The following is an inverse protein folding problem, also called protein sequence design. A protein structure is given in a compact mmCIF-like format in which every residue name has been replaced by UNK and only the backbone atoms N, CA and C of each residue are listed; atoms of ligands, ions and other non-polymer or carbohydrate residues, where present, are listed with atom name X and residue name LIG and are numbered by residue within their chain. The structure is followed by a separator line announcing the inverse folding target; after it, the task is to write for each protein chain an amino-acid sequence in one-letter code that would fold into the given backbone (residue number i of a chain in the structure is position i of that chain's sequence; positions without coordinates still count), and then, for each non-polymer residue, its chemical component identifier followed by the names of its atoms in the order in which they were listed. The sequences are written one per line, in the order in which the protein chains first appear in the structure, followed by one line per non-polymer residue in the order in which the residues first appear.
data_IF_630218137123
#
_entry.id   IF_630218137123
#
_cell.length_a   1.000
_cell.length_b   1.000
_cell.length_c   1.000
_cell.angle_alpha   90.00
_cell.angle_beta   90.00
_cell.angle_gamma   90.00
#
_symmetry.space_group_name_H-M   'P 1'
#
loop_
_entity.id
_entity.type
_entity.pdbx_description
1 polymer ?
#
# COMPACT_ATOMS: atom_id res chain seq x y z
N UNK A 1 -4.28 0.59 24.19
CA UNK A 1 -4.61 1.17 23.21
C UNK A 1 -5.61 2.58 23.62
N UNK A 2 -6.83 2.28 23.58
CA UNK A 2 -7.76 2.91 24.46
C UNK A 2 -7.40 3.98 25.82
N UNK A 3 -6.57 3.41 26.84
CA UNK A 3 -6.10 4.24 27.33
C UNK A 3 -5.07 4.89 27.34
N UNK A 4 -4.40 4.75 26.10
CA UNK A 4 -3.09 5.91 25.66
C UNK A 4 -3.88 6.57 24.88
N UNK A 5 -4.72 6.68 23.97
CA UNK A 5 -5.51 7.69 23.56
C UNK A 5 -5.72 9.00 24.95
N UNK A 6 -6.42 8.37 25.11
CA UNK A 6 -6.91 8.90 26.60
C UNK A 6 -6.07 9.75 27.18
N UNK A 7 -4.77 9.81 27.35
CA UNK A 7 -3.78 10.41 27.61
C UNK A 7 -3.07 11.59 26.87
N UNK A 8 -3.59 11.91 25.67
CA UNK A 8 -3.16 12.33 24.39
C UNK A 8 -3.97 13.81 24.70
N UNK A 9 -3.37 14.89 23.97
CA UNK A 9 -3.72 16.14 24.01
C UNK A 9 -4.64 16.40 23.33
N UNK A 10 -5.08 16.66 23.49
CA UNK A 10 -6.74 17.06 23.08
C UNK A 10 -7.92 15.92 22.67
N UNK A 11 -7.77 15.00 22.86
CA UNK A 11 -8.50 13.90 23.59
C UNK A 11 -10.18 14.35 23.81
N UNK A 12 -11.11 13.50 23.47
CA UNK A 12 -12.43 14.09 23.59
C UNK A 12 -12.87 15.04 22.87
N UNK A 13 -11.73 16.01 21.95
CA UNK A 13 -11.98 16.91 20.88
C UNK A 13 -12.44 15.91 19.66
N UNK A 14 -13.58 16.18 19.00
CA UNK A 14 -14.62 15.96 17.77
C UNK A 14 -13.84 16.54 16.44
N UNK A 15 -13.24 16.03 15.38
CA UNK A 15 -12.36 16.22 14.50
C UNK A 15 -11.66 17.12 14.98
N UNK A 16 -10.67 17.09 15.67
CA UNK A 16 -9.42 17.48 16.10
C UNK A 16 -8.77 18.29 14.75
N UNK A 17 -8.01 19.35 15.37
CA UNK A 17 -7.03 19.69 14.19
C UNK A 17 -5.40 19.61 14.21
N UNK A 18 -5.24 18.87 12.83
CA UNK A 18 -3.92 17.95 12.81
C UNK A 18 -3.06 18.60 13.08
N UNK A 19 -2.70 19.97 13.41
CA UNK A 19 -1.12 21.05 13.95
C UNK A 19 -1.03 20.74 15.18
N UNK A 20 -2.54 21.04 15.79
CA UNK A 20 -2.53 21.31 17.26
C UNK A 20 -2.47 20.23 17.57
N UNK A 21 -3.08 18.96 17.61
CA UNK A 21 -2.77 17.32 17.86
C UNK A 21 -3.00 16.62 16.94
N UNK A 22 -1.27 16.59 16.27
CA UNK A 22 -1.25 15.34 15.48
C UNK A 22 -1.29 14.00 15.93
N UNK A 23 -0.98 13.53 17.08
CA UNK A 23 -1.11 12.05 17.75
C UNK A 23 -2.76 11.82 17.81
N UNK A 24 -3.36 12.44 18.49
CA UNK A 24 -4.88 12.29 18.60
C UNK A 24 -5.68 12.61 17.31
N UNK A 25 -5.77 13.29 16.32
CA UNK A 25 -5.71 13.64 14.78
C UNK A 25 -5.44 12.11 14.38
N UNK A 26 -4.45 11.80 14.25
CA UNK A 26 -4.43 10.35 13.88
C UNK A 26 -5.08 9.19 14.43
N UNK A 27 -4.87 8.94 15.30
CA UNK A 27 -6.01 8.08 15.99
C UNK A 27 -7.22 8.18 16.11
N UNK A 28 -8.04 9.25 16.00
CA UNK A 28 -9.22 9.52 15.96
C UNK A 28 -9.69 9.43 14.65
N UNK A 29 -9.01 9.78 13.34
CA UNK A 29 -9.08 9.56 12.33
C UNK A 29 -9.25 8.03 12.06
N UNK A 30 -8.09 7.35 12.38
CA UNK A 30 -8.34 5.69 12.42
C UNK A 30 -9.68 5.23 13.00
N UNK A 31 -9.97 5.94 14.51
CA UNK A 31 -10.80 5.29 14.73
C UNK A 31 -12.41 4.95 14.62
N UNK A 32 -12.63 6.47 13.86
CA UNK A 32 -14.13 7.19 13.45
C UNK A 32 -14.24 6.58 11.96
N UNK A 33 -15.63 5.75 11.74
CA UNK A 33 -16.03 5.74 10.67
C UNK A 33 -16.32 6.75 9.60
N UNK A 34 -16.16 6.65 8.45
CA UNK A 34 -16.02 7.72 7.71
C UNK A 34 -15.04 8.39 7.12
N UNK A 35 -13.79 8.34 8.32
CA UNK A 35 -12.49 9.15 8.57
C UNK A 35 -11.57 8.37 7.85
N UNK A 36 -11.25 9.28 6.46
CA UNK A 36 -9.85 9.09 5.11
C UNK A 36 -9.09 8.43 5.89
N UNK A 37 -8.36 7.15 5.77
CA UNK A 37 -6.88 7.02 6.39
C UNK A 37 -5.76 7.34 5.38
N UNK A 38 -5.13 8.17 5.99
CA UNK A 38 -3.64 8.77 5.00
C UNK A 38 -2.90 7.91 5.06
N UNK A 39 -1.79 8.06 3.86
CA UNK A 39 -0.35 7.47 3.83
C UNK A 39 0.81 7.11 4.84
N UNK A 40 0.45 7.20 6.51
CA UNK A 40 1.09 7.22 7.44
C UNK A 40 0.15 6.33 7.91
N UNK A 41 -1.04 5.88 8.13
CA UNK A 41 -1.74 4.51 8.59
C UNK A 41 -1.45 4.03 7.42
N UNK A 42 -1.23 4.05 6.56
CA UNK A 42 -1.43 2.89 5.28
C UNK A 42 -0.05 2.18 5.41
N UNK A 43 1.30 3.07 5.49
CA UNK A 43 2.55 3.05 6.20
C UNK A 43 3.13 2.02 7.27
N UNK A 44 2.06 2.47 8.49
CA UNK A 44 2.08 1.68 9.69
C UNK A 44 1.50 0.06 9.88
N UNK A 45 0.72 0.23 8.65
CA UNK A 45 -0.17 -1.29 8.75
C UNK A 45 1.09 -2.18 7.99
N UNK A 46 1.27 -1.38 6.83
CA UNK A 46 2.14 -2.22 6.17
C UNK A 46 3.89 -2.80 6.54
N UNK A 47 3.98 -2.15 7.72
CA UNK A 47 5.22 -1.94 8.04
C UNK A 47 4.55 -3.10 9.59
N UNK A 48 3.70 -3.14 10.35
CA UNK A 48 3.04 -4.36 11.16
C UNK A 48 3.31 -5.32 9.97
N UNK A 49 2.55 -5.81 8.87
CA UNK A 49 2.02 -6.67 8.57
C UNK A 49 4.09 -7.19 7.79
N UNK A 50 4.23 -7.02 7.60
CA UNK A 50 6.08 -7.00 7.51
C UNK A 50 6.26 -7.93 8.23
N UNK A 51 6.08 -7.21 9.46
CA UNK A 51 6.85 -8.32 10.80
C UNK A 51 5.93 -9.38 11.28
N UNK A 52 4.78 -9.30 10.60
CA UNK A 52 3.51 -10.25 10.87
C UNK A 52 4.73 -11.52 10.06
N UNK A 53 4.85 -11.10 8.89
CA UNK A 53 5.31 -11.88 7.89
C UNK A 53 6.86 -12.35 8.13
N UNK A 54 7.62 -11.72 8.69
CA UNK A 54 8.92 -11.96 8.87
C UNK A 54 9.49 -13.12 10.30
N UNK A 55 8.05 -12.57 11.10
CA UNK A 55 8.15 -13.34 12.18
C UNK A 55 7.48 -15.21 12.64
N UNK A 56 6.22 -14.71 11.81
CA UNK A 56 5.30 -15.76 11.44
C UNK A 56 5.05 -16.43 9.82
N UNK A 57 5.37 -16.75 9.28
CA UNK A 57 5.37 -16.96 7.78
C UNK A 57 4.40 -17.73 7.48
N UNK A 58 4.59 -19.18 8.28
CA UNK A 58 2.91 -19.92 8.55
C UNK A 58 1.62 -19.13 8.78
N UNK A 59 1.40 -17.88 8.58
CA UNK A 59 0.12 -17.47 8.81
C UNK A 59 -0.32 -16.59 7.91
N UNK A 60 0.35 -16.68 6.83
CA UNK A 60 0.39 -16.54 5.32
C UNK A 60 0.37 -17.68 4.13
N UNK A 61 -0.28 -17.47 2.69
CA UNK A 61 -0.11 -18.37 2.19
C UNK A 61 0.76 -18.98 1.78
N UNK A 62 2.14 -18.09 1.74
CA UNK A 62 3.34 -18.35 2.05
C UNK A 62 4.44 -17.04 1.84
N UNK A 63 5.78 -17.41 2.15
CA UNK A 63 6.85 -16.51 2.22
C UNK A 63 7.29 -15.63 1.25
N UNK A 64 6.90 -15.51 -0.09
CA UNK A 64 6.82 -15.09 -1.54
C UNK A 64 6.20 -13.90 -1.59
N UNK A 65 5.79 -13.14 -0.73
CA UNK A 65 4.89 -12.02 -0.78
C UNK A 65 5.54 -10.76 -0.07
N UNK A 66 5.69 -9.58 -0.36
CA UNK A 66 5.81 -8.34 -0.11
C UNK A 66 4.39 -7.44 0.25
N UNK A 67 4.63 -6.53 1.37
CA UNK A 67 3.43 -5.46 1.39
C UNK A 67 4.66 -4.15 1.03
N UNK A 68 4.54 -3.74 0.26
CA UNK A 68 4.95 -2.23 -0.29
C UNK A 68 4.27 -0.82 0.71
N UNK A 69 4.54 0.32 0.74
CA UNK A 69 3.50 1.64 0.84
C UNK A 69 3.30 2.27 -0.01
N UNK A 70 2.67 3.15 0.02
CA UNK A 70 1.81 3.94 -0.96
C UNK A 70 2.85 4.76 -2.04
N UNK A 71 4.29 5.08 -1.36
CA UNK A 71 4.91 5.83 -1.42
C UNK A 71 5.57 5.55 -3.34
N UNK A 72 6.04 4.15 -3.22
CA UNK A 72 6.32 3.68 -4.27
C UNK A 72 5.27 3.83 -5.53
N UNK A 73 4.02 3.66 -5.69
CA UNK A 73 3.26 4.65 -6.66
C UNK A 73 3.22 5.66 -6.94
N UNK A 74 3.01 6.64 -5.75
CA UNK A 74 3.32 8.44 -5.84
C UNK A 74 5.00 8.83 -6.67
N UNK A 75 5.77 8.07 -6.46
CA UNK A 75 7.17 8.12 -6.91
C UNK A 75 6.79 7.79 -8.93
N UNK A 76 6.02 6.68 -9.10
CA UNK A 76 6.14 5.81 -10.58
C UNK A 76 4.93 6.86 -11.54
N UNK A 77 4.10 7.31 -10.45
CA UNK A 77 2.95 8.36 -11.16
C UNK A 77 3.73 9.87 -11.28
N UNK A 78 4.85 10.21 -10.36
CA UNK A 78 5.56 11.56 -10.43
C UNK A 78 6.67 11.71 -11.69
N UNK A 79 7.14 9.78 -11.63
CA UNK A 79 8.15 10.02 -12.91
C UNK A 79 7.48 9.57 -13.93
N UNK A 80 6.21 9.24 -14.05
CA UNK A 80 6.05 8.57 -15.83
C UNK A 80 6.10 9.41 -16.40
N UNK A 81 5.73 10.97 -16.86
CA UNK A 81 6.12 11.50 -18.00
C UNK A 81 7.37 11.42 -18.11
N UNK A 82 8.63 11.56 -17.49
CA UNK A 82 10.19 11.16 -17.70
C UNK A 82 10.24 9.70 -18.11
N UNK A 83 10.15 8.88 -17.50
CA UNK A 83 9.96 7.27 -17.69
C UNK A 83 9.41 7.47 -19.60
N UNK A 84 8.08 8.12 -19.85
CA UNK A 84 7.56 7.93 -21.24
C UNK A 84 8.49 8.36 -22.22
N UNK A 85 9.83 9.42 -21.96
CA UNK A 85 10.15 10.02 -22.73
C UNK A 85 11.92 9.33 -22.55
N UNK A 86 12.19 9.07 -21.85
CA UNK A 86 13.10 7.99 -21.96
C UNK A 86 13.88 6.61 -21.12
N UNK A 87 13.00 6.13 -20.78
CA UNK A 87 12.95 5.16 -19.79
C UNK A 87 13.46 4.77 -18.94
N UNK A 88 13.85 6.08 -18.35
CA UNK A 88 14.67 6.46 -17.16
C UNK A 88 13.39 6.03 -15.76
N UNK A 89 13.99 4.54 -15.28
CA UNK A 89 13.18 4.14 -13.96
C UNK A 89 13.25 5.82 -12.57
N UNK A 90 12.49 5.72 -11.87
CA UNK A 90 12.01 6.34 -11.00
C UNK A 90 13.11 6.38 -9.88
N UNK A 91 13.62 7.46 -9.08
CA UNK A 91 14.72 7.33 -8.09
C UNK A 91 14.45 6.19 -6.75
N UNK A 92 14.72 5.32 -6.20
CA UNK A 92 14.80 4.04 -5.32
C UNK A 92 14.10 2.94 -6.08
N UNK A 93 14.15 2.77 -7.39
CA UNK A 93 13.32 1.78 -7.89
C UNK A 93 14.13 0.32 -7.67
N UNK A 94 15.34 0.65 -7.50
CA UNK A 94 16.45 -0.84 -7.22
C UNK A 94 16.73 -1.33 -6.30
N UNK A 95 16.26 0.29 -5.22
CA UNK A 95 16.28 -0.02 -3.42
C UNK A 95 14.74 -0.86 -3.45
N UNK A 96 13.99 -0.38 -3.77
CA UNK A 96 12.35 -1.48 -3.31
C UNK A 96 12.77 -3.05 -4.46
N UNK A 97 12.80 -2.64 -5.13
CA UNK A 97 13.41 -4.25 -6.34
C UNK A 97 14.59 -5.09 -5.06
N UNK A 98 15.32 -4.58 -4.10
CA UNK A 98 16.12 -5.29 -3.70
C UNK A 98 15.97 -5.52 -2.27
N UNK A 99 14.66 -5.29 -1.70
CA UNK A 99 14.18 -4.77 -0.37
C UNK A 99 14.94 -4.28 0.44
N UNK A 100 16.00 -3.21 -0.07
CA UNK A 100 16.45 -2.46 0.85
C UNK A 100 15.54 -1.07 1.59
N UNK A 101 14.62 -1.26 1.18
CA UNK A 101 13.35 0.02 1.65
C UNK A 101 12.13 -0.52 2.11
N UNK A 102 11.64 0.10 3.29
CA UNK A 102 12.09 1.25 4.02
C UNK A 102 13.23 1.09 4.29
N UNK A 103 14.39 1.99 4.85
CA UNK A 103 15.46 1.85 5.20
C UNK A 103 15.63 1.41 6.57
N UNK A 104 14.79 1.75 7.53
CA UNK A 104 14.32 1.33 9.24
C UNK A 104 13.93 -0.15 8.81
N UNK A 105 13.34 -1.29 8.33
CA UNK A 105 13.11 -2.57 8.24
C UNK A 105 13.19 -3.40 6.77
N UNK A 106 14.51 -3.45 6.11
CA UNK A 106 14.91 -3.98 5.08
C UNK A 106 14.70 -4.87 4.82
N UNK A 107 14.23 -5.95 3.72
CA UNK A 107 13.95 -6.92 4.04
C UNK A 107 14.96 -8.00 3.45
N UNK A 108 15.98 -7.32 2.05
CA UNK A 108 16.87 -7.87 1.29
C UNK A 108 16.34 -8.84 0.21
N UNK A 109 14.98 -8.85 0.15
CA UNK A 109 14.27 -10.03 -1.03
C UNK A 109 14.25 -9.42 -2.13
N UNK A 110 14.44 -10.38 -2.67
CA UNK A 110 14.18 -9.42 -4.37
C UNK A 110 13.38 -9.58 -4.89
N UNK A 111 12.57 -9.42 -6.28
CA UNK A 111 11.49 -9.34 -6.79
C UNK A 111 11.60 -10.53 -7.45
N UNK A 112 10.77 -11.32 -7.59
CA UNK A 112 11.03 -12.21 -8.57
C UNK A 112 11.65 -13.81 -8.59
N UNK A 113 12.59 -13.34 -7.54
CA UNK A 113 13.63 -13.95 -7.04
C UNK A 113 12.85 -15.30 -5.43
N UNK A 114 12.94 -14.04 -4.27
CA UNK A 114 11.95 -14.35 -3.35
C UNK A 114 10.89 -13.95 -3.37
N UNK A 115 10.51 -12.92 -3.91
CA UNK A 115 9.10 -12.48 -3.72
C UNK A 115 8.48 -13.23 -5.51
N UNK A 116 6.84 -13.26 -5.29
CA UNK A 116 5.70 -13.20 -6.12
C UNK A 116 5.01 -12.73 -6.29
N UNK A 117 4.46 -11.85 -5.21
CA UNK A 117 3.32 -11.83 -5.43
C UNK A 117 3.92 -10.05 -3.87
N UNK A 118 3.33 -8.69 -4.52
CA UNK A 118 3.88 -7.28 -4.34
C UNK A 118 2.23 -6.88 -3.99
N UNK A 119 1.71 -6.57 -2.76
CA UNK A 119 0.76 -5.68 -2.13
C UNK A 119 0.96 -4.48 -2.26
N UNK A 120 0.07 -3.58 -2.64
CA UNK A 120 0.55 -2.14 -2.77
C UNK A 120 -1.17 -1.24 -2.42
N UNK A 121 -1.08 -0.42 -1.55
CA UNK A 121 -2.11 0.68 -1.85
C UNK A 121 -1.73 1.47 -2.43
N UNK A 122 -3.00 2.01 -3.41
CA UNK A 122 -2.57 2.70 -4.74
C UNK A 122 -3.75 4.36 -4.02
N UNK A 123 -3.13 5.45 -3.96
CA UNK A 123 -4.33 6.76 -3.43
C UNK A 123 -4.57 7.61 -4.78
N UNK A 124 -5.41 7.46 -5.39
CA UNK A 124 -6.16 7.92 -6.65
C UNK A 124 -6.42 9.58 -6.17
N UNK A 125 -5.43 10.02 -6.56
CA UNK A 125 -5.66 11.62 -6.56
C UNK A 125 -5.87 12.21 -5.18
N UNK A 126 -5.22 11.60 -4.07
CA UNK A 126 -5.06 11.92 -2.61
C UNK A 126 -7.00 11.84 -2.34
N UNK A 127 -7.95 10.70 -3.15
CA UNK A 127 -9.31 10.77 -2.32
C UNK A 127 -9.98 9.18 -2.14
N UNK A 128 -9.16 8.52 -3.23
CA UNK A 128 -9.86 6.53 -3.37
C UNK A 128 -8.62 5.95 -3.56
N UNK A 129 -8.59 5.03 -1.98
CA UNK A 129 -7.76 4.05 -2.11
C UNK A 129 -8.10 2.69 -2.77
N UNK A 130 -7.55 1.91 -3.23
CA UNK A 130 -7.52 0.54 -4.10
C UNK A 130 -6.17 -0.28 -3.87
N UNK A 131 -6.61 -1.30 -4.02
CA UNK A 131 -5.31 -2.80 -3.21
C UNK A 131 -4.67 -2.77 -4.69
N UNK A 132 -3.35 -2.87 -5.43
CA UNK A 132 -3.21 -3.62 -6.16
C UNK A 132 -2.26 -5.09 -5.54
N UNK A 133 -2.84 -5.68 -6.13
CA UNK A 133 -2.09 -6.79 -6.14
C UNK A 133 -1.01 -7.28 -7.49
N UNK A 134 0.00 -7.36 -7.75
CA UNK A 134 1.08 -7.61 -8.89
C UNK A 134 1.64 -8.74 -8.70
N UNK A 135 0.80 -9.70 -9.51
CA UNK A 135 1.75 -10.87 -9.44
C UNK A 135 2.35 -11.20 -10.43
N UNK A 136 3.76 -11.27 -10.06
CA UNK A 136 5.52 -11.19 -10.73
C UNK A 136 5.55 -12.29 -12.16
N UNK A 137 5.42 -13.52 -11.65
CA UNK A 137 5.29 -14.53 -12.47
C UNK A 137 4.32 -14.49 -13.88
N UNK A 138 2.87 -14.21 -13.21
CA UNK A 138 1.74 -13.70 -14.05
C UNK A 138 2.14 -12.59 -14.92
N UNK A 139 2.90 -11.55 -14.52
CA UNK A 139 2.68 -10.39 -15.22
C UNK A 139 1.35 -9.84 -15.21
N UNK A 140 0.66 -9.88 -14.28
CA UNK A 140 -0.73 -9.23 -14.01
C UNK A 140 -0.55 -8.62 -12.74
N UNK A 141 -1.75 -7.56 -12.66
CA UNK A 141 -1.84 -6.50 -11.86
C UNK A 141 -3.16 -6.73 -11.45
N UNK A 142 -4.08 -7.46 -10.27
CA UNK A 142 -4.97 -6.92 -10.00
C UNK A 142 -5.61 -5.89 -9.27
N UNK A 143 -6.81 -5.17 -9.34
CA UNK A 143 -6.93 -3.92 -8.67
C UNK A 143 -8.28 -3.95 -8.15
N UNK A 144 -8.26 -4.28 -6.60
CA UNK A 144 -9.50 -4.63 -5.68
C UNK A 144 -9.84 -3.16 -5.60
N UNK A 145 -11.35 -2.51 -5.59
CA UNK A 145 -12.18 -1.29 -5.49
C UNK A 145 -12.85 -1.88 -4.19
N UNK A 146 -13.25 -0.73 -3.43
CA UNK A 146 -14.37 -1.08 -2.36
C UNK A 146 -15.31 -0.22 -3.29
N UNK A 147 -15.35 0.68 -4.54
CA UNK A 147 -16.21 1.95 -4.76
C UNK A 147 -15.56 2.03 -6.36
N UNK A 148 -15.97 0.94 -7.17
CA UNK A 148 -15.53 0.85 -8.20
C UNK A 148 -16.78 2.06 -9.16
N UNK A 149 -17.87 2.74 -8.32
CA UNK A 149 -18.37 3.87 -9.40
C UNK A 149 -17.59 4.93 -8.92
N UNK A 150 -16.08 5.67 -8.30
CA UNK A 150 -15.30 6.77 -8.62
C UNK A 150 -14.52 6.97 -9.23
N UNK A 151 -14.33 5.67 -10.46
CA UNK A 151 -13.27 5.59 -11.34
C UNK A 151 -13.86 4.55 -12.40
N UNK A 152 -14.42 4.81 -13.68
CA UNK A 152 -14.39 4.15 -14.16
C UNK A 152 -13.86 3.03 -14.93
N UNK A 153 -14.05 1.76 -15.29
CA UNK A 153 -12.53 0.99 -16.04
C UNK A 153 -11.33 1.34 -16.58
N UNK A 154 -11.69 2.53 -17.88
CA UNK A 154 -11.01 2.58 -18.71
C UNK A 154 -10.03 4.34 -18.11
N UNK A 155 -10.65 4.64 -17.15
CA UNK A 155 -9.68 5.53 -16.49
C UNK A 155 -8.66 4.94 -15.30
N UNK A 156 -9.58 3.79 -15.02
CA UNK A 156 -8.72 3.09 -13.77
C UNK A 156 -7.13 2.54 -14.50
N UNK A 157 -7.62 1.97 -16.01
CA UNK A 157 -6.43 1.74 -16.61
C UNK A 157 -5.32 2.57 -16.97
N UNK A 158 -6.03 4.11 -16.80
CA UNK A 158 -4.60 5.05 -17.35
C UNK A 158 -4.13 5.26 -16.26
N UNK A 159 -4.44 5.10 -14.84
CA UNK A 159 -4.03 5.10 -13.57
C UNK A 159 -3.15 4.30 -13.31
N UNK A 160 -3.18 2.84 -14.09
CA UNK A 160 -2.82 1.91 -13.46
C UNK A 160 -1.69 1.76 -14.45
N UNK A 161 -1.48 2.10 -15.48
CA UNK A 161 -0.80 2.03 -17.02
C UNK A 161 0.81 1.95 -16.44
N UNK A 162 0.90 3.30 -15.46
CA UNK A 162 2.59 3.91 -14.99
C UNK A 162 2.89 2.67 -14.37
N UNK A 163 2.52 1.91 -13.80
CA UNK A 163 2.97 0.88 -12.69
C UNK A 163 3.32 0.02 -13.80
N UNK A 164 2.02 -0.71 -14.37
CA UNK A 164 1.91 -2.11 -15.65
C UNK A 164 3.14 -2.09 -17.04
N UNK A 165 3.85 -0.63 -17.11
CA UNK A 165 4.91 -0.54 -17.87
C UNK A 165 5.85 -0.45 -17.43
N UNK A 166 6.16 0.12 -16.18
CA UNK A 166 7.51 -0.01 -15.35
C UNK A 166 8.01 -0.88 -14.60
N UNK A 167 6.86 -1.93 -14.24
CA UNK A 167 7.40 -3.00 -13.64
C UNK A 167 8.26 -3.81 -14.62
N UNK A 168 8.29 -4.26 -15.70
CA UNK A 168 8.36 -5.34 -16.03
C UNK A 168 10.10 -4.48 -16.60
N UNK A 169 10.13 -3.49 -16.79
CA UNK A 169 11.69 -2.39 -17.11
C UNK A 169 12.53 -2.17 -16.12
N UNK A 170 11.96 -2.04 -14.68
CA UNK A 170 12.58 -2.09 -13.68
C UNK A 170 13.16 -3.90 -13.52
N UNK A 171 12.28 -4.80 -13.86
CA UNK A 171 12.07 -6.35 -13.51
C UNK A 171 14.00 -6.49 -14.51
N UNK A 172 13.24 -6.33 -15.79
CA UNK A 172 14.54 -6.36 -16.82
C UNK A 172 15.95 -5.61 -16.34
N UNK A 173 15.95 -4.12 -16.29
CA UNK A 173 17.13 -3.54 -15.36
C UNK A 173 17.74 -4.46 -14.31
N UNK A 174 16.90 -5.03 -13.07
CA UNK A 174 17.32 -5.54 -11.87
C UNK A 174 17.87 -6.54 -12.03
N UNK A 175 17.17 -7.80 -13.11
CA UNK A 175 17.65 -9.56 -12.94
C UNK A 175 19.21 -9.83 -13.50
N UNK A 176 19.42 -10.51 -13.04
CA UNK A 176 20.52 -10.98 -13.50
C UNK A 176 20.18 -11.30 -15.40
N UNK A 177 21.78 -11.87 -15.99
CA UNK A 177 22.15 -11.68 -17.37
C UNK A 177 21.26 -13.03 -17.46
N UNK A 178 21.69 -13.49 -17.24
CA UNK A 178 21.30 -15.17 -17.67
C UNK A 178 19.72 -14.88 -17.31
N UNK A 179 18.79 -14.20 -16.95
CA UNK A 179 17.30 -14.50 -17.02
C UNK A 179 16.87 -13.35 -17.53
N UNK A 180 17.28 -12.63 -18.06
CA UNK A 180 17.13 -11.28 -19.16
C UNK A 180 15.78 -11.88 -19.97
N UNK A 181 15.62 -13.12 -20.71
CA UNK A 181 14.99 -13.97 -21.44
C UNK A 181 13.64 -14.02 -20.47
N UNK A 182 13.40 -13.96 -19.37
CA UNK A 182 12.58 -14.29 -18.65
C UNK A 182 11.63 -12.86 -18.14
N UNK A 183 12.68 -12.33 -17.69
CA UNK A 183 11.70 -10.72 -17.35
C UNK A 183 11.93 -10.05 -18.41
N UNK A 184 11.22 -9.96 -19.77
CA UNK A 184 11.15 -9.16 -21.02
C UNK A 184 10.06 -7.71 -20.45
N UNK A 185 10.35 -6.75 -21.32
CA UNK A 185 9.93 -5.49 -20.80
C UNK A 185 8.51 -5.38 -21.41
N UNK A 186 7.19 -6.02 -22.05
CA UNK A 186 6.41 -5.91 -22.67
C UNK A 186 5.09 -5.62 -21.27
N UNK A 187 4.07 -5.00 -21.31
CA UNK A 187 3.68 -4.04 -20.19
C UNK A 187 3.15 -4.96 -19.16
N UNK A 188 2.80 -5.49 -18.30
CA UNK A 188 1.73 -6.23 -17.27
C UNK A 188 0.55 -6.32 -18.03
N UNK A 189 0.03 -6.93 -17.72
CA UNK A 189 -1.71 -6.89 -17.91
C UNK A 189 -2.59 -6.83 -16.57
N UNK A 190 -3.69 -6.12 -17.11
CA UNK A 190 -4.49 -5.77 -15.57
C UNK A 190 -5.86 -6.28 -15.65
N UNK A 191 -6.59 -6.40 -14.28
CA UNK A 191 -7.51 -6.54 -14.25
C UNK A 191 -8.55 -5.97 -13.29
N UNK A 192 -9.76 -5.60 -12.87
CA UNK A 192 -10.58 -4.59 -11.85
C UNK A 192 -11.80 -5.71 -11.66
N UNK A 193 -11.37 -6.56 -10.92
CA UNK A 193 -12.79 -8.06 -10.11
C UNK A 193 -13.71 -7.09 -9.82
N UNK A 194 -14.85 -7.19 -10.45
CA UNK A 194 -16.20 -6.80 -9.85
C UNK A 194 -16.57 -7.23 -8.48
N UNK A 195 -16.34 -8.14 -8.13
CA UNK A 195 -17.29 -9.78 -7.36
C UNK A 195 -16.25 -9.52 -6.06
N UNK A 196 -16.10 -8.19 -5.50
CA UNK A 196 -15.12 -7.55 -4.38
C UNK A 196 -16.00 -6.98 -3.07
N UNK A 197 -16.16 -7.08 -1.89
CA UNK A 197 -16.59 -6.23 -0.79
C UNK A 197 -16.75 -5.04 -1.37
N UNK A 198 -18.01 -4.19 -1.21
CA UNK A 198 -18.02 -3.03 -1.55
C UNK A 198 -18.49 -2.26 -0.33
N UNK A 199 -17.49 -0.90 -0.41
CA UNK A 199 -17.89 0.09 1.02
C UNK A 199 -19.45 0.56 0.82
N UNK A 200 -19.90 1.54 1.49
CA UNK A 200 -21.13 2.36 1.32
C UNK A 200 -20.79 3.42 2.28
N UNK A 201 -20.80 4.98 1.27
CA UNK A 201 -20.29 5.97 1.72
C UNK A 201 -19.07 6.31 1.68
N UNK A 202 -18.28 7.68 1.80
CA UNK A 202 -16.86 7.68 1.67
C UNK A 202 -16.14 8.03 2.70
N UNK A 203 -14.79 7.58 2.91
CA UNK A 203 -13.73 7.70 3.66
C UNK A 203 -13.16 6.10 4.06
N UNK A 204 -13.88 5.03 4.23
CA UNK A 204 -13.18 3.57 4.64
C UNK A 204 -12.49 3.03 3.30
N UNK A 205 -12.52 3.80 2.32
CA UNK A 205 -11.82 3.00 0.64
C UNK A 205 -10.40 2.77 1.61
N UNK A 206 -9.77 3.50 2.45
CA UNK A 206 -8.82 2.64 3.15
C UNK A 206 -8.59 1.77 4.03
N UNK A 207 -9.69 1.45 4.85
CA UNK A 207 -9.84 0.49 5.35
C UNK A 207 -10.27 -1.01 4.67
N UNK A 208 -11.05 -1.36 3.80
CA UNK A 208 -11.21 -2.03 3.33
C UNK A 208 -9.64 -2.45 2.11
N UNK A 209 -8.87 -1.31 1.90
CA UNK A 209 -7.67 -1.92 0.96
C UNK A 209 -7.04 -2.78 2.14
N UNK A 210 -6.91 -2.01 3.06
CA UNK A 210 -6.38 -2.99 4.29
C UNK A 210 -6.50 -4.40 4.26
N UNK A 211 -8.12 -4.56 4.54
CA UNK A 211 -8.28 -5.59 4.42
C UNK A 211 -8.52 -6.69 3.37
N UNK A 212 -8.45 -6.43 1.83
CA UNK A 212 -8.09 -7.02 0.89
C UNK A 212 -7.10 -7.50 1.23
N UNK A 213 -5.57 -6.42 0.95
CA UNK A 213 -4.57 -7.36 1.19
C UNK A 213 -4.52 -8.26 2.27
N UNK A 214 -4.74 -8.00 2.95
CA UNK A 214 -5.04 -8.98 4.49
C UNK A 214 -5.24 -10.79 4.00
N UNK A 215 -6.55 -10.10 3.25
CA UNK A 215 -7.52 -11.80 2.93
C UNK A 215 -6.18 -12.22 2.05
N UNK A 216 -6.32 -11.92 0.92
CA UNK A 216 -5.03 -12.26 -0.11
C UNK A 216 -3.30 -13.18 0.33
N UNK A 217 -3.42 -11.91 1.16
CA UNK A 217 -1.98 -12.36 1.89
C UNK A 217 -1.87 -14.05 2.88
N UNK A 218 -3.06 -13.55 3.38
CA UNK A 218 -3.50 -14.87 4.33
C UNK A 218 -4.13 -16.43 3.52
N UNK A 219 -3.80 -15.64 1.98
CA UNK A 219 -4.85 -17.40 1.15
C UNK A 219 -5.80 -17.16 1.00
N UNK A 220 -7.10 -16.35 1.23
CA UNK A 220 -8.39 -16.23 0.88
C UNK A 220 -8.84 -16.21 -0.64
N UNK A 221 -9.15 -17.38 -1.39
CA UNK A 221 -9.63 -16.99 -2.47
C UNK A 221 -11.08 -16.58 -2.99
N UNK A 222 -11.41 -16.66 -1.69
CA UNK A 222 -12.89 -15.80 -1.95
C UNK A 222 -12.83 -14.89 -0.27
N UNK A 223 -13.61 -13.39 -0.48
CA UNK A 223 -13.40 -12.62 0.41
C UNK A 223 -14.52 -12.94 1.42
N UNK A 224 -14.30 -13.18 2.63
CA UNK A 224 -15.22 -13.26 3.42
C UNK A 224 -15.94 -12.66 3.73
N UNK A 225 -17.75 -12.98 4.26
CA UNK A 225 -18.73 -11.85 4.38
C UNK A 225 -19.04 -11.13 5.38
N UNK A 226 -17.80 -11.10 5.85
CA UNK A 226 -17.50 -10.20 7.27
C UNK A 226 -17.21 -9.07 7.13
N UNK A 227 -16.15 -9.60 5.89
CA UNK A 227 -15.68 -8.20 4.92
C UNK A 227 -16.80 -7.45 4.33
N UNK A 228 -17.22 -6.19 5.22
CA UNK A 228 -18.48 -5.92 4.63
C UNK A 228 -18.71 -4.21 5.45
N UNK A 229 -19.16 -3.35 4.92
CA UNK A 229 -19.12 -1.75 5.69
C UNK A 229 -19.64 -1.88 7.21
N UNK A 230 -20.77 -3.01 7.35
CA UNK A 230 -21.42 -2.87 8.77
C UNK A 230 -20.40 -3.41 9.73
N UNK A 231 -19.49 -3.93 9.59
CA UNK A 231 -17.96 -4.70 10.32
C UNK A 231 -17.34 -3.32 10.23
N UNK A 232 -16.87 -2.24 8.96
CA UNK A 232 -15.39 -1.34 9.38
C UNK A 232 -15.55 -0.92 10.56
N UNK A 233 -16.41 -0.21 11.39
CA UNK A 233 -15.75 0.11 13.02
C UNK A 233 -14.97 -1.18 13.60
N UNK A 234 -15.20 -2.18 13.35
CA UNK A 234 -14.75 -3.63 13.95
C UNK A 234 -13.34 -3.56 13.33
N UNK A 235 -12.77 -3.48 12.13
CA UNK A 235 -11.77 -3.13 11.62
C UNK A 235 -10.63 -2.26 12.05
N UNK A 236 -11.45 -0.46 12.01
CA UNK A 236 -10.60 0.25 12.61
C UNK A 236 -10.05 -0.12 13.78
N UNK A 237 -10.96 -0.76 14.45
CA UNK A 237 -10.71 -1.03 16.27
C UNK A 237 -9.92 -1.99 16.62
N UNK A 238 -9.87 -3.11 15.76
CA UNK A 238 -8.79 -3.70 15.30
C UNK A 238 -7.72 -3.92 14.79
N UNK A 239 -7.24 -2.94 13.58
CA UNK A 239 -6.17 -1.96 13.51
C UNK A 239 -5.40 -1.29 14.38
N UNK A 240 -6.42 -0.36 14.97
CA UNK A 240 -5.61 0.53 16.07
C UNK A 240 -5.11 -0.36 16.43
N UNK A 241 -5.90 -1.31 17.76
CA UNK A 241 -5.18 -2.47 18.71
C UNK A 241 -3.86 -2.86 18.07
N UNK A 242 -3.99 -3.64 17.00
CA UNK A 242 -2.86 -4.01 16.18
C UNK A 242 -1.76 -3.20 15.87
N UNK A 243 -1.88 -1.86 15.60
CA UNK A 243 -0.41 -1.33 15.30
C UNK A 243 -0.15 -0.96 16.76
N UNK A 244 -0.69 -0.49 17.84
CA UNK A 244 -0.44 0.16 19.39
C UNK A 244 0.20 -0.97 19.58
N UNK A 245 -0.16 -2.66 19.57
CA UNK A 245 0.51 -3.47 20.20
C UNK A 245 1.47 -4.28 19.84
N UNK A 246 1.39 -4.49 18.36
CA UNK A 246 2.55 -5.23 17.81
C UNK A 246 3.91 -4.70 17.16
N UNK A 247 3.60 -3.03 16.83
CA UNK A 247 4.61 -2.25 16.48
C UNK A 247 4.50 -1.01 17.44
N UNK A 248 4.24 -1.26 18.44
CA UNK A 248 4.27 -0.12 19.40
C UNK A 248 3.97 1.39 18.80
N UNK A 249 3.30 1.42 17.87
CA UNK A 249 2.83 2.73 17.50
C UNK A 249 2.14 3.93 18.38
N UNK A 250 2.76 4.81 18.24
CA UNK A 250 2.01 6.05 19.32
C UNK A 250 1.13 7.10 18.14
N UNK A 251 1.24 7.07 16.94
CA UNK A 251 1.00 8.10 16.01
C UNK A 251 1.52 7.90 14.60
N UNK A 252 1.54 8.78 13.57
CA UNK A 252 2.12 8.86 12.12
C UNK A 252 3.43 8.63 12.52
N UNK A 253 3.92 7.63 11.33
CA UNK A 253 4.91 6.96 11.06
C UNK A 253 5.60 7.70 9.83
N UNK A 254 6.60 8.64 10.10
CA UNK A 254 7.46 9.21 8.93
C UNK A 254 9.02 8.16 8.88
N UNK A 255 9.05 8.38 8.32
CA UNK A 255 10.83 7.94 7.82
C UNK A 255 11.27 8.63 7.22
N UNK A 256 12.34 9.88 7.46
CA UNK A 256 13.07 10.94 6.98
C UNK A 256 14.19 10.78 5.85
N UNK A 257 14.66 9.72 6.65
CA UNK A 257 15.67 8.51 5.79
C UNK A 257 15.57 8.22 4.61
N UNK A 258 14.80 7.35 4.62
CA UNK A 258 14.18 7.02 3.38
C UNK A 258 14.23 7.56 1.97
N UNK A 259 13.56 9.10 2.34
CA UNK A 259 14.21 10.03 0.87
C UNK A 259 14.57 11.04 0.95
N UNK A 260 15.82 10.96 1.94
CA UNK A 260 16.98 12.19 1.87
C UNK A 260 16.98 12.12 0.25
N UNK A 261 17.52 13.81 -0.07
CA UNK A 261 17.53 13.87 -1.61
C UNK A 261 16.35 13.31 -2.42
N UNK A 262 14.73 13.32 -1.89
CA UNK A 262 13.92 12.76 -2.88
C UNK A 262 12.73 13.36 -2.81
N UNK A 263 12.24 14.71 -3.57
CA UNK A 263 11.12 15.40 -3.03
C UNK A 263 10.18 15.16 -4.18
N UNK A 264 8.70 14.35 -3.39
CA UNK A 264 7.72 14.34 -4.21
C UNK A 264 7.21 15.53 -4.76
N UNK A 265 7.33 16.20 -4.71
CA UNK A 265 6.73 17.92 -4.74
C UNK A 265 7.82 19.22 -5.79
N UNK A 266 8.91 18.18 -6.39
CA UNK A 266 9.82 18.55 -7.19
C UNK A 266 9.69 18.80 -8.46
N UNK A 267 9.06 19.49 -8.72
CA UNK A 267 8.87 19.58 -9.98
C UNK A 267 9.41 20.09 -11.46
N UNK A 268 11.20 20.32 -10.93
CA UNK A 268 12.15 20.66 -11.32
C UNK A 268 12.98 19.93 -12.07
N UNK A 269 12.97 18.98 -13.12
CA UNK A 269 13.47 18.50 -14.03
C UNK A 269 12.50 17.83 -15.24
#
# INVERSE_FOLDING_TARGET
MLEFCSGLPGYGVNDPDKEAYPEWHWWFTLLTGNKWLTDSHMRSWVIMMSKRLANNPEWFKNDRICFLDSRITQFWERDWPKFQRCEMLPPNSLDWFYGNLPKSHPTGKRWGYDVDDLYIPLNINMKHWVALHVSIPNRHITIYDSLPTYVNDATMGLLVEPYAVMMPHLMNAACLEEDKPKYFTTKYTHDRPSKVPHQRGDGDCGVFVLKFIECLALGHTTFPNTLSQTNCHLFREQIAADLYHEINCRGPVEDPEDFDNIDLYDSTI
#
